data_IF_322213828003
#
_entry.id   IF_322213828003
#
_cell.length_a   1.000
_cell.length_b   1.000
_cell.length_c   1.000
_cell.angle_alpha   90.00
_cell.angle_beta   90.00
_cell.angle_gamma   90.00
#
_symmetry.space_group_name_H-M   'P 1'
#
loop_
_entity.id
_entity.type
_entity.pdbx_description
1 polymer ?
#
# COMPACT_ATOMS: atom_id res chain seq x y z
N UNK A 1 4.59 -10.80 21.51
CA UNK A 1 3.63 -9.47 21.58
C UNK A 1 3.96 -8.78 22.73
N UNK A 2 3.72 -7.56 22.66
CA UNK A 2 4.72 -6.89 23.43
C UNK A 2 2.92 -6.68 24.76
N UNK A 3 2.21 -6.72 24.22
CA UNK A 3 0.83 -6.86 24.92
C UNK A 3 -0.14 -7.47 24.68
N UNK A 4 -0.61 -7.95 25.67
CA UNK A 4 -1.47 -9.36 26.25
C UNK A 4 -3.26 -9.05 25.54
N UNK A 5 -3.37 -8.57 24.53
CA UNK A 5 -5.02 -7.44 23.81
C UNK A 5 -5.29 -8.76 22.59
N UNK A 6 -6.42 -8.96 23.02
CA UNK A 6 -7.21 -9.84 22.40
C UNK A 6 -8.66 -9.61 21.43
N UNK A 7 -8.65 -9.89 20.95
CA UNK A 7 -9.98 -9.30 19.75
C UNK A 7 -11.17 -9.18 20.47
N UNK A 8 -12.05 -10.06 21.78
CA UNK A 8 -12.50 -9.65 23.03
C UNK A 8 -12.16 -9.57 24.43
N UNK A 9 -10.56 -8.66 24.22
CA UNK A 9 -11.00 -7.61 25.43
C UNK A 9 -11.25 -6.41 25.01
N UNK A 10 -12.06 -6.19 26.39
CA UNK A 10 -12.87 -4.93 26.71
C UNK A 10 -12.05 -3.96 26.38
N UNK A 11 -12.05 -2.34 25.77
CA UNK A 11 -11.57 -0.94 26.05
C UNK A 11 -11.22 -0.90 27.57
N UNK A 12 -11.90 -1.09 28.35
CA UNK A 12 -11.83 -0.64 30.14
C UNK A 12 -10.12 -1.39 30.22
N UNK A 13 -10.29 -2.86 29.71
CA UNK A 13 -8.85 -3.74 30.65
C UNK A 13 -7.76 -2.96 29.08
N UNK A 14 -8.14 -2.66 28.42
CA UNK A 14 -7.14 -2.08 27.34
C UNK A 14 -6.09 -0.85 27.73
N UNK A 15 -6.93 -0.26 28.32
CA UNK A 15 -6.61 1.30 28.70
C UNK A 15 -5.88 0.89 30.56
N UNK A 16 -6.16 -0.11 31.06
CA UNK A 16 -5.67 -0.63 32.22
C UNK A 16 -4.32 -1.19 31.77
N UNK A 17 -4.78 -1.95 30.55
CA UNK A 17 -3.19 -2.56 30.45
C UNK A 17 -1.57 -1.72 29.95
N UNK A 18 -2.54 -0.52 29.17
CA UNK A 18 -1.37 0.24 28.84
C UNK A 18 -0.88 1.03 30.30
N UNK A 19 -2.00 1.32 31.15
CA UNK A 19 -1.10 2.36 32.32
C UNK A 19 -0.82 0.93 33.22
N UNK A 20 -0.80 -0.18 33.30
CA UNK A 20 0.09 -1.04 34.21
C UNK A 20 0.77 -2.03 33.75
N UNK A 21 1.05 -2.31 32.39
CA UNK A 21 1.93 -2.89 31.61
C UNK A 21 3.34 -2.61 31.78
N UNK A 22 4.35 -3.82 31.71
CA UNK A 22 5.50 -3.38 31.94
C UNK A 22 6.07 -4.27 30.44
N UNK A 23 6.37 -3.41 29.39
CA UNK A 23 7.27 -4.12 28.62
C UNK A 23 8.25 -4.78 28.54
N UNK A 24 8.44 -5.79 28.66
CA UNK A 24 9.60 -7.07 28.89
C UNK A 24 10.42 -7.23 27.79
N UNK A 25 11.35 -6.17 27.74
CA UNK A 25 12.70 -6.38 26.85
C UNK A 25 13.97 -7.55 27.13
N UNK A 26 13.98 -8.99 26.76
CA UNK A 26 14.75 -9.63 26.73
C UNK A 26 16.10 -9.02 26.73
N UNK A 27 16.91 -10.05 27.75
CA UNK A 27 18.42 -8.95 27.86
C UNK A 27 19.18 -9.88 26.61
N UNK A 28 19.33 -10.50 26.06
CA UNK A 28 19.71 -10.88 24.56
C UNK A 28 20.10 -9.84 23.84
N UNK A 29 19.01 -8.46 23.64
CA UNK A 29 18.52 -7.66 22.57
C UNK A 29 19.34 -6.28 23.25
N UNK A 30 20.46 -5.67 22.60
CA UNK A 30 20.88 -4.93 22.33
C UNK A 30 20.21 -3.47 22.83
N UNK A 31 20.82 -2.59 23.92
CA UNK A 31 20.49 -1.93 24.12
C UNK A 31 20.06 -0.62 23.30
N UNK A 32 20.14 -0.12 22.31
CA UNK A 32 20.10 0.53 21.35
C UNK A 32 18.58 0.04 20.82
N UNK A 33 18.73 -1.11 20.29
CA UNK A 33 17.28 -1.69 19.49
C UNK A 33 16.20 -1.12 21.07
N UNK A 34 16.72 -2.03 22.26
CA UNK A 34 15.48 -1.66 23.49
C UNK A 34 15.44 -0.03 23.05
N UNK A 35 16.04 1.02 23.18
CA UNK A 35 15.84 2.27 22.83
C UNK A 35 14.89 2.84 22.14
N UNK A 36 15.37 2.15 20.94
CA UNK A 36 14.15 2.67 19.86
C UNK A 36 12.63 1.93 19.95
N UNK A 37 13.08 0.75 20.55
CA UNK A 37 11.36 0.29 21.14
C UNK A 37 10.78 0.95 21.67
N UNK A 38 11.34 1.73 22.75
CA UNK A 38 10.61 2.23 23.86
C UNK A 38 10.15 3.57 23.09
N UNK A 39 10.72 3.98 22.08
CA UNK A 39 10.65 5.30 21.54
C UNK A 39 9.42 5.20 20.93
N UNK A 40 8.97 3.93 20.21
CA UNK A 40 7.68 3.63 19.10
C UNK A 40 7.14 3.05 19.78
N UNK A 41 7.01 2.31 20.91
CA UNK A 41 6.24 1.79 22.03
C UNK A 41 5.49 2.86 23.10
N UNK A 42 6.25 4.24 23.09
CA UNK A 42 5.85 5.40 24.03
C UNK A 42 3.81 5.56 23.99
N UNK A 43 3.53 5.39 25.03
CA UNK A 43 2.03 5.29 24.82
C UNK A 43 1.41 6.87 25.15
N UNK A 44 2.86 7.98 25.72
CA UNK A 44 1.99 9.40 24.91
C UNK A 44 2.80 9.53 23.32
N UNK A 45 1.65 9.54 22.39
CA UNK A 45 1.87 10.43 21.06
C UNK A 45 2.95 11.39 21.35
N UNK A 46 2.40 12.27 21.92
CA UNK A 46 3.28 13.67 21.61
C UNK A 46 5.23 13.45 22.23
N UNK A 47 5.46 12.53 22.70
CA UNK A 47 6.80 11.46 22.76
C UNK A 47 6.95 10.73 22.31
N UNK A 48 6.07 10.27 21.40
CA UNK A 48 6.13 8.78 20.57
C UNK A 48 7.09 9.33 18.64
N UNK A 49 7.98 8.66 18.64
CA UNK A 49 8.35 8.76 17.28
C UNK A 49 7.04 8.31 16.37
N UNK A 50 6.90 9.75 15.33
CA UNK A 50 5.96 9.81 14.41
C UNK A 50 5.88 10.45 13.64
N UNK A 51 7.57 10.55 12.87
CA UNK A 51 8.38 10.87 11.30
C UNK A 51 8.90 10.18 11.25
N UNK A 52 9.44 9.85 10.27
CA UNK A 52 10.04 9.68 9.60
C UNK A 52 11.82 10.02 9.83
N UNK A 53 12.09 11.29 10.25
CA UNK A 53 12.95 11.88 10.73
C UNK A 53 13.38 11.53 12.16
N UNK A 54 12.51 11.48 12.84
CA UNK A 54 12.78 10.66 14.14
C UNK A 54 13.67 9.22 14.42
N UNK A 55 13.40 9.02 13.40
CA UNK A 55 13.65 7.39 13.07
C UNK A 55 15.52 7.35 12.31
N UNK A 56 15.71 8.29 11.37
CA UNK A 56 16.69 9.03 10.61
C UNK A 56 17.77 9.39 11.48
N UNK A 57 17.42 10.14 12.39
CA UNK A 57 18.16 11.09 13.25
C UNK A 57 18.38 9.98 14.62
N UNK A 58 17.80 8.64 14.62
CA UNK A 58 17.96 8.01 16.12
C UNK A 58 19.40 7.23 15.86
N UNK A 59 19.94 7.29 16.94
CA UNK A 59 21.70 6.86 16.99
C UNK A 59 21.61 5.60 16.76
N UNK A 60 20.61 4.58 16.54
CA UNK A 60 20.74 3.04 16.41
C UNK A 60 20.27 2.90 14.71
N UNK A 61 20.21 3.68 13.81
CA UNK A 61 20.06 4.18 12.69
C UNK A 61 21.12 4.76 11.66
N UNK A 62 22.16 4.94 12.26
CA UNK A 62 23.15 5.97 11.90
C UNK A 62 23.98 5.41 10.92
N UNK A 63 24.20 4.61 10.58
CA UNK A 63 24.75 3.37 9.40
C UNK A 63 23.61 2.89 8.20
N UNK A 64 22.48 3.57 8.53
CA UNK A 64 21.09 3.43 7.35
C UNK A 64 21.53 4.42 5.93
N UNK A 65 21.91 3.77 4.84
CA UNK A 65 21.66 4.49 3.52
C UNK A 65 20.38 4.59 2.87
N UNK A 66 19.42 5.62 3.71
CA UNK A 66 18.14 5.98 3.00
C UNK A 66 17.89 5.67 1.79
N UNK A 67 18.56 6.20 1.00
CA UNK A 67 18.42 6.45 -0.45
C UNK A 67 18.37 4.78 -0.68
N UNK A 68 19.53 3.91 -0.44
CA UNK A 68 19.68 2.03 -0.93
C UNK A 68 18.11 2.08 -0.24
N UNK A 69 17.40 2.01 0.74
CA UNK A 69 16.52 1.80 1.38
C UNK A 69 15.07 1.96 0.08
N UNK A 70 15.18 3.25 0.16
CA UNK A 70 14.18 3.68 -1.33
C UNK A 70 14.28 3.08 -1.85
N UNK A 71 15.14 3.19 -2.63
CA UNK A 71 15.70 2.13 -4.35
C UNK A 71 15.57 0.48 -3.97
N UNK A 72 15.52 0.01 -2.65
CA UNK A 72 15.10 -1.60 -2.29
C UNK A 72 16.42 -1.94 -2.62
N UNK A 73 17.39 -1.34 -2.63
CA UNK A 73 19.35 -1.85 -2.51
C UNK A 73 19.69 -2.70 -1.23
N UNK A 74 19.19 -2.51 -0.64
CA UNK A 74 19.69 -3.35 0.64
C UNK A 74 18.80 -4.43 0.63
N UNK A 75 19.94 -5.61 1.17
CA UNK A 75 19.04 -7.14 0.94
C UNK A 75 19.20 -7.62 1.75
N UNK A 76 17.48 -7.85 2.04
CA UNK A 76 16.95 -8.90 3.43
C UNK A 76 17.68 -9.62 4.06
N UNK A 77 17.90 -9.75 5.45
CA UNK A 77 18.95 -10.78 6.47
C UNK A 77 18.16 -11.99 6.24
N UNK A 78 16.88 -12.08 5.43
CA UNK A 78 16.13 -13.53 5.16
C UNK A 78 15.29 -13.55 3.91
N UNK A 79 15.92 -14.20 3.44
CA UNK A 79 14.59 -14.50 1.82
C UNK A 79 13.96 -15.92 2.13
N UNK A 80 12.65 -15.99 2.27
CA UNK A 80 11.84 -17.23 2.09
C UNK A 80 12.24 -18.00 0.64
N UNK A 81 11.86 -19.38 0.98
CA UNK A 81 12.08 -20.74 -0.08
C UNK A 81 11.02 -19.95 -0.87
N UNK A 82 11.45 -20.17 -2.40
CA UNK A 82 10.85 -19.57 -3.27
C UNK A 82 9.55 -20.78 -4.07
N UNK A 83 10.23 -22.01 -3.69
CA UNK A 83 9.81 -23.31 -3.87
C UNK A 83 8.54 -24.00 -3.39
N UNK A 84 8.25 -23.06 -2.39
CA UNK A 84 6.94 -23.37 -1.57
C UNK A 84 6.17 -22.64 -1.29
N UNK A 85 4.76 -22.88 -1.45
CA UNK A 85 3.38 -21.60 -1.61
C UNK A 85 3.34 -21.07 -0.03
N UNK A 86 3.71 -19.96 0.78
CA UNK A 86 3.68 -19.66 1.95
C UNK A 86 1.63 -20.24 2.63
N UNK A 87 1.39 -20.17 1.72
CA UNK A 87 -0.28 -21.08 1.49
C UNK A 87 -0.33 -22.51 1.76
N UNK A 88 -0.77 -22.86 3.07
CA UNK A 88 -1.52 -23.81 3.72
C UNK A 88 -2.30 -24.69 2.25
N UNK A 89 -2.18 -25.22 1.30
CA UNK A 89 -3.34 -26.02 0.68
C UNK A 89 -4.34 -26.36 1.14
N UNK A 90 -4.49 -26.87 2.72
CA UNK A 90 -5.60 -27.51 3.21
C UNK A 90 -6.44 -26.18 3.67
N UNK A 91 -6.42 -25.03 3.49
CA UNK A 91 -7.34 -23.90 3.97
C UNK A 91 -7.50 -23.21 2.72
N UNK A 92 -6.93 -23.26 1.08
CA UNK A 92 -7.20 -22.49 0.56
C UNK A 92 -7.77 -23.30 -0.55
N UNK A 93 -9.00 -24.45 -0.36
CA UNK A 93 -9.38 -25.26 -0.92
C UNK A 93 -10.53 -24.55 -2.45
N UNK A 94 -10.43 -23.08 -2.00
CA UNK A 94 -11.01 -21.77 -2.95
C UNK A 94 -10.16 -21.63 -4.41
N UNK A 95 -9.00 -21.60 -3.93
CA UNK A 95 -7.85 -21.50 -4.99
C UNK A 95 -7.85 -22.86 -5.72
N UNK A 96 -7.91 -24.02 -4.98
CA UNK A 96 -7.49 -25.20 -5.80
C UNK A 96 -8.75 -26.11 -6.54
N UNK A 97 -9.99 -24.78 -6.02
CA UNK A 97 -10.93 -25.89 -7.17
C UNK A 97 -11.43 -24.18 -8.24
N UNK A 98 -10.68 -23.24 -8.66
CA UNK A 98 -11.35 -22.49 -9.42
C UNK A 98 -9.73 -22.25 -10.63
N UNK A 99 -10.31 -22.98 -11.47
CA UNK A 99 -10.76 -22.34 -12.53
C UNK A 99 -11.42 -23.40 -13.84
N UNK A 100 -12.40 -23.34 -14.76
CA UNK A 100 -13.35 -22.03 -14.67
C UNK A 100 -14.64 -22.74 -16.08
N UNK A 101 -13.74 -23.60 -17.19
CA UNK A 101 -15.00 -24.52 -17.85
C UNK A 101 -14.54 -26.05 -17.39
N UNK A 102 -16.03 -26.91 -17.51
CA UNK A 102 -15.33 -28.33 -17.43
C UNK A 102 -15.29 -28.37 -19.06
N UNK A 103 -14.39 -28.55 -19.38
CA UNK A 103 -13.78 -29.49 -20.71
C UNK A 103 -14.88 -31.09 -21.18
N UNK A 104 -16.32 -30.29 -21.22
CA UNK A 104 -16.78 -31.57 -22.08
C UNK A 104 -17.89 -30.51 -22.79
N UNK A 105 -18.02 -30.88 -24.37
CA UNK A 105 -19.45 -30.27 -25.18
C UNK A 105 -20.78 -30.53 -25.01
N UNK A 106 -21.49 -29.65 -24.16
CA UNK A 106 -22.93 -29.47 -24.25
C UNK A 106 -23.14 -28.18 -25.15
N UNK A 107 -23.35 -27.67 -26.79
CA UNK A 107 -23.79 -26.65 -27.10
C UNK A 107 -24.81 -26.06 -26.26
N UNK A 108 -25.19 -25.53 -25.18
CA UNK A 108 -26.46 -24.55 -25.31
C UNK A 108 -25.31 -22.92 -24.59
N UNK A 109 -24.99 -21.98 -25.38
CA UNK A 109 -24.62 -20.77 -24.90
C UNK A 109 -26.15 -20.21 -24.99
N UNK A 110 -26.52 -19.94 -23.69
CA UNK A 110 -27.41 -18.81 -23.66
C UNK A 110 -26.91 -18.02 -23.39
N UNK A 111 -26.94 -16.80 -24.41
CA UNK A 111 -26.29 -15.30 -24.48
C UNK A 111 -27.64 -14.81 -23.36
N UNK A 112 -26.87 -14.70 -22.17
CA UNK A 112 -27.64 -13.61 -21.07
C UNK A 112 -27.27 -12.40 -21.79
N UNK A 113 -28.48 -12.20 -22.87
CA UNK A 113 -28.48 -10.91 -23.12
C UNK A 113 -29.45 -10.21 -22.03
N UNK A 114 -29.06 -8.77 -21.29
CA UNK A 114 -30.04 -8.00 -21.02
C UNK A 114 -31.44 -8.30 -21.55
N UNK A 115 -31.84 -9.31 -21.22
CA UNK A 115 -33.81 -9.43 -21.55
C UNK A 115 -34.03 -8.90 -20.41
N UNK A 116 -34.74 -7.82 -20.23
CA UNK A 116 -36.24 -7.55 -19.68
C UNK A 116 -36.31 -7.89 -18.12
N UNK A 117 -35.81 -7.76 -17.60
CA UNK A 117 -35.38 -8.52 -15.84
C UNK A 117 -37.16 -8.18 -15.60
N UNK A 118 -38.16 -9.50 -15.52
CA UNK A 118 -39.38 -9.31 -14.65
C UNK A 118 -38.88 -8.70 -13.66
N UNK A 119 -39.58 -7.69 -13.24
CA UNK A 119 -39.79 -7.61 -11.68
C UNK A 119 -39.80 -8.21 -10.78
N UNK A 120 -39.32 -8.76 -10.31
CA UNK A 120 -39.92 -9.37 -8.96
C UNK A 120 -40.33 -7.78 -7.94
N UNK A 121 -41.40 -7.68 -8.07
CA UNK A 121 -41.84 -6.49 -7.69
C UNK A 121 -42.17 -6.83 -5.86
N UNK A 122 -40.62 -6.54 -5.21
CA UNK A 122 -40.34 -6.28 -3.93
C UNK A 122 -39.82 -4.74 -4.37
N UNK A 123 -40.27 -4.13 -3.27
CA UNK A 123 -39.91 -2.27 -3.11
C UNK A 123 -37.98 -2.98 -2.88
N UNK A 124 -37.76 -3.42 -1.75
CA UNK A 124 -36.23 -4.00 -1.45
C UNK A 124 -35.72 -4.21 -2.51
N UNK A 125 -35.67 -5.19 -4.02
CA UNK A 125 -35.35 -5.17 -5.15
C UNK A 125 -34.79 -3.75 -5.74
N UNK A 126 -36.24 -3.00 -6.50
CA UNK A 126 -36.13 -1.51 -6.22
C UNK A 126 -34.58 -0.21 -5.52
N UNK A 127 -34.77 -0.57 -4.21
CA UNK A 127 -34.20 0.41 -3.95
C UNK A 127 -33.03 -0.27 -3.96
N UNK A 128 -32.65 -1.59 -4.23
CA UNK A 128 -31.09 -2.37 -4.09
C UNK A 128 -30.98 -1.52 -5.76
N UNK A 129 -31.54 -1.68 -6.45
CA UNK A 129 -31.04 -1.56 -7.49
C UNK A 129 -30.37 0.20 -8.25
N UNK A 130 -31.59 0.89 -7.35
CA UNK A 130 -31.19 2.86 -7.02
C UNK A 130 -29.87 2.84 -5.96
N UNK A 131 -29.39 1.81 -5.76
CA UNK A 131 -28.21 2.48 -4.54
C UNK A 131 -27.03 1.85 -5.56
N UNK A 132 -27.22 0.51 -6.59
CA UNK A 132 -26.47 0.67 -6.91
C UNK A 132 -26.12 1.16 -8.49
N UNK A 133 -27.06 1.91 -8.89
CA UNK A 133 -27.02 2.72 -9.87
C UNK A 133 -26.10 4.10 -9.53
N UNK A 134 -25.93 4.40 -8.02
CA UNK A 134 -25.59 5.79 -7.14
C UNK A 134 -24.33 5.29 -7.43
N UNK A 135 -23.57 4.19 -6.91
CA UNK A 135 -22.74 3.54 -6.89
C UNK A 135 -21.79 4.06 -8.21
N UNK A 136 -22.60 3.21 -9.68
CA UNK A 136 -21.90 3.16 -10.79
C UNK A 136 -22.09 4.40 -11.34
N UNK A 137 -22.72 5.42 -10.78
CA UNK A 137 -22.37 6.92 -11.42
C UNK A 137 -21.77 7.64 -10.74
N UNK A 138 -21.29 7.80 -9.30
CA UNK A 138 -20.44 8.45 -8.69
C UNK A 138 -18.99 7.37 -8.41
N UNK A 139 -18.97 6.15 -8.49
CA UNK A 139 -17.49 5.64 -9.11
C UNK A 139 -16.61 6.14 -10.05
N UNK A 140 -15.50 7.02 -9.47
CA UNK A 140 -14.10 7.61 -10.82
C UNK A 140 -13.58 6.33 -10.81
N UNK A 141 -12.75 6.08 -12.31
CA UNK A 141 -12.08 5.11 -12.77
C UNK A 141 -10.95 5.78 -12.51
N UNK A 142 -10.28 4.85 -11.25
CA UNK A 142 -8.65 5.88 -11.39
C UNK A 142 -7.78 4.72 -12.03
N UNK A 143 -6.95 5.22 -12.69
CA UNK A 143 -5.74 4.16 -14.06
C UNK A 143 -4.45 5.10 -13.77
N UNK A 144 -3.93 4.24 -13.08
CA UNK A 144 -2.45 4.67 -12.48
C UNK A 144 -1.40 5.08 -14.10
N UNK A 145 -1.79 4.05 -14.91
CA UNK A 145 -0.77 3.80 -16.44
C UNK A 145 -1.10 5.22 -17.15
N UNK A 146 -2.56 5.76 -17.07
CA UNK A 146 -2.44 7.00 -17.50
C UNK A 146 -2.40 7.78 -16.99
N UNK A 147 -2.41 8.43 -15.97
CA UNK A 147 -1.63 9.34 -15.03
C UNK A 147 -0.15 9.60 -15.28
N UNK A 148 0.44 8.32 -15.24
CA UNK A 148 1.31 8.17 -15.51
C UNK A 148 1.96 8.87 -17.53
N UNK A 149 0.84 8.39 -18.10
CA UNK A 149 1.77 8.45 -19.34
C UNK A 149 1.03 10.33 -19.86
N UNK A 150 0.20 10.35 -19.23
CA UNK A 150 -0.22 11.64 -19.05
C UNK A 150 0.66 12.61 -18.62
N UNK A 151 1.41 12.39 -17.42
CA UNK A 151 2.31 13.44 -16.92
C UNK A 151 3.59 13.59 -17.58
N UNK A 152 4.00 12.42 -17.98
CA UNK A 152 5.14 12.45 -19.29
C UNK A 152 4.94 13.21 -20.63
N UNK A 153 3.75 12.81 -21.12
CA UNK A 153 3.42 13.98 -22.23
C UNK A 153 3.34 15.09 -21.81
N UNK A 154 2.92 15.87 -20.47
CA UNK A 154 3.09 17.27 -20.30
C UNK A 154 4.63 17.64 -20.09
N UNK A 155 6.15 16.60 -19.45
CA UNK A 155 6.88 16.86 -19.45
C UNK A 155 7.94 17.21 -20.45
N UNK A 156 7.41 16.60 -21.87
CA UNK A 156 7.64 16.60 -23.07
C UNK A 156 7.66 17.34 -23.95
N UNK A 157 6.12 17.90 -23.70
CA UNK A 157 5.50 19.71 -24.10
C UNK A 157 6.11 20.29 -23.45
N UNK A 158 6.49 20.18 -22.12
CA UNK A 158 7.29 21.45 -21.77
C UNK A 158 8.76 21.43 -22.14
N UNK A 159 9.57 20.68 -22.42
CA UNK A 159 10.65 20.34 -23.05
C UNK A 159 10.62 21.09 -24.03
N UNK A 160 9.58 21.13 -25.21
CA UNK A 160 9.88 21.59 -26.57
C UNK A 160 9.14 23.01 -26.99
N UNK A 161 8.86 23.67 -25.50
CA UNK A 161 8.21 24.78 -25.61
C UNK A 161 9.63 25.77 -25.19
N UNK A 162 10.67 25.11 -24.90
CA UNK A 162 12.36 26.35 -24.56
C UNK A 162 12.64 26.80 -25.95
N UNK A 163 12.46 27.88 -25.89
CA UNK A 163 13.08 28.99 -27.38
C UNK A 163 14.80 28.75 -27.33
N UNK A 164 15.17 28.06 -28.64
CA UNK A 164 16.34 28.10 -28.86
C UNK A 164 16.36 29.68 -29.52
N UNK A 165 17.16 30.07 -28.49
CA UNK A 165 17.73 31.55 -28.86
C UNK A 165 18.37 31.68 -30.26
N UNK A 166 18.39 32.54 -31.17
CA UNK A 166 18.81 32.11 -32.32
C UNK A 166 20.31 33.62 -32.32
N UNK A 167 21.17 32.93 -32.64
CA UNK A 167 22.61 33.78 -32.35
C UNK A 167 22.25 35.69 -32.08
N UNK A 168 23.00 36.19 -31.34
CA UNK A 168 24.10 37.34 -31.64
C UNK A 168 25.41 36.64 -31.64
N UNK A 169 26.30 36.93 -32.95
CA UNK A 169 27.56 37.42 -34.03
C UNK A 169 27.48 39.20 -33.47
N UNK A 170 28.23 39.16 -32.26
CA UNK A 170 28.96 39.90 -32.71
C UNK A 170 30.49 39.75 -32.28
N UNK A 171 31.74 40.22 -32.85
CA UNK A 171 32.79 39.95 -32.45
C UNK A 171 33.14 41.53 -31.65
N UNK A 172 34.16 41.13 -30.47
CA UNK A 172 35.28 41.92 -30.39
C UNK A 172 35.75 41.33 -29.47
N UNK A 173 37.56 41.31 -29.71
CA UNK A 173 38.64 40.97 -29.29
C UNK A 173 38.91 42.23 -27.75
N UNK A 174 39.51 41.29 -26.93
CA UNK A 174 40.49 42.05 -26.39
C UNK A 174 41.05 40.99 -25.18
N UNK A 175 42.82 40.68 -25.21
CA UNK A 175 43.51 40.65 -24.03
C UNK A 175 43.75 41.68 -22.86
N UNK A 176 43.28 41.22 -21.49
CA UNK A 176 44.27 40.82 -20.71
C UNK A 176 44.29 39.53 -19.65
#
# INVERSE_FOLDING_TARGET
RPYHIRSSTSSKEIVHMFATAIVTYPSAWSQEMVSLLKKLLEPNPDQRFSHLTDIQNFPYMNDMNWDAVLQKRLIPGFIPNKGRLNCDPTFELEEMILESKPLHKKKKRLAKKEKEMRKCDSSQTYLLQEHLASVQKEFIIFNREKVKRDFNQRQANVALEQPKNPQEEDGQNNNL
#
